data_IF_086977149999
#
_entry.id   IF_086977149999
#
_cell.length_a   1.000
_cell.length_b   1.000
_cell.length_c   1.000
_cell.angle_alpha   90.00
_cell.angle_beta   90.00
_cell.angle_gamma   90.00
#
_symmetry.space_group_name_H-M   'P 1'
#
loop_
_entity.id
_entity.type
_entity.pdbx_description
1 polymer ?
#
# COMPACT_ATOMS: atom_id res chain seq x y z
N UNK A 1 13.12 6.31 15.25
CA UNK A 1 11.44 6.58 15.26
C UNK A 1 10.64 5.43 14.70
N UNK A 2 10.61 4.97 13.12
CA UNK A 2 9.83 4.25 12.76
C UNK A 2 9.91 2.59 13.25
N UNK A 3 10.89 2.43 14.01
CA UNK A 3 11.27 0.94 14.98
C UNK A 3 10.33 1.11 15.51
N UNK A 4 9.66 1.85 16.68
CA UNK A 4 8.33 2.17 17.54
C UNK A 4 7.25 1.79 16.61
N UNK A 5 6.87 2.83 15.37
CA UNK A 5 5.87 2.57 15.32
C UNK A 5 5.25 1.46 14.45
N UNK A 6 6.50 0.78 14.23
CA UNK A 6 6.12 -0.54 13.25
C UNK A 6 5.91 -1.59 14.68
N UNK A 7 6.64 -1.63 15.64
CA UNK A 7 6.06 -2.84 16.94
C UNK A 7 4.76 -2.26 17.05
N UNK A 8 4.15 -0.70 17.46
CA UNK A 8 2.98 -0.37 17.79
C UNK A 8 2.08 -1.17 17.10
N UNK A 9 2.06 -0.84 15.57
CA UNK A 9 1.16 -0.96 14.54
C UNK A 9 1.26 -2.67 14.26
N UNK A 10 2.23 -3.01 14.80
CA UNK A 10 2.12 -4.78 14.70
C UNK A 10 1.69 -5.33 15.72
N UNK A 11 2.02 -4.68 17.31
CA UNK A 11 0.73 -5.24 18.62
C UNK A 11 -0.71 -4.43 17.95
N UNK A 12 -1.05 -3.64 17.51
CA UNK A 12 -2.29 -3.33 16.96
C UNK A 12 -2.72 -4.23 16.11
N UNK A 13 -2.25 -4.45 15.10
CA UNK A 13 -2.32 -5.72 14.13
C UNK A 13 -3.35 -6.89 14.58
N UNK A 14 -2.55 -7.62 15.81
CA UNK A 14 -2.38 -8.73 16.18
C UNK A 14 -3.59 -8.45 17.52
N UNK A 15 -3.88 -7.57 17.87
CA UNK A 15 -4.90 -7.51 18.69
C UNK A 15 -6.56 -7.28 17.81
N UNK A 16 -6.10 -6.21 17.14
CA UNK A 16 -7.34 -5.88 16.03
C UNK A 16 -7.83 -7.85 15.67
N UNK A 17 -6.89 -8.84 15.17
CA UNK A 17 -6.78 -10.01 14.54
C UNK A 17 -7.82 -10.89 15.43
N UNK A 18 -6.98 -10.94 16.72
CA UNK A 18 -7.43 -11.40 18.32
C UNK A 18 -9.32 -11.29 18.82
N UNK A 19 -9.04 -10.13 18.80
CA UNK A 19 -10.47 -9.35 19.09
C UNK A 19 -11.56 -9.66 17.78
N UNK A 20 -11.20 -10.24 16.89
CA UNK A 20 -12.51 -10.23 15.49
C UNK A 20 -12.91 -9.35 15.28
N UNK A 21 -12.23 -8.43 15.54
CA UNK A 21 -12.27 -6.87 15.18
C UNK A 21 -12.82 -6.36 13.62
N UNK A 22 -13.14 -7.37 12.66
CA UNK A 22 -13.28 -7.05 11.37
C UNK A 22 -12.30 -6.03 10.32
N UNK A 23 -13.19 -5.60 9.71
CA UNK A 23 -11.88 -4.54 8.92
C UNK A 23 -10.72 -3.99 9.49
N UNK A 24 -10.51 -4.10 10.03
CA UNK A 24 -9.47 -1.89 10.54
C UNK A 24 -8.47 -2.59 10.61
N UNK A 25 -8.10 -3.61 9.21
CA UNK A 25 -6.63 -3.66 8.82
C UNK A 25 -5.87 -2.27 8.13
N UNK A 26 -6.64 -1.47 8.20
CA UNK A 26 -5.96 -0.18 7.70
C UNK A 26 -5.43 0.34 9.25
N UNK A 27 -5.70 0.76 10.24
CA UNK A 27 -5.70 1.10 11.53
C UNK A 27 -4.53 1.61 11.64
N UNK A 28 -3.44 0.52 11.55
CA UNK A 28 -1.81 0.15 12.31
C UNK A 28 -1.52 1.56 11.31
N UNK A 29 -2.06 1.45 9.60
CA UNK A 29 -0.99 2.47 8.48
C UNK A 29 -1.55 3.87 8.94
N UNK A 30 -3.19 3.99 9.58
CA UNK A 30 -3.74 5.36 9.74
C UNK A 30 -2.53 6.10 10.85
N UNK A 31 -2.58 5.17 12.20
CA UNK A 31 -1.46 5.24 13.22
C UNK A 31 0.05 6.09 12.97
N UNK A 32 -0.08 4.99 12.21
CA UNK A 32 1.84 5.41 11.84
C UNK A 32 1.77 6.44 10.63
N UNK A 33 0.69 6.87 10.17
CA UNK A 33 1.26 8.40 8.93
C UNK A 33 0.38 9.48 10.32
N UNK A 34 -0.13 9.04 11.15
CA UNK A 34 -0.72 10.61 12.08
C UNK A 34 0.68 10.75 12.79
N UNK A 35 1.51 9.52 13.31
CA UNK A 35 2.36 10.08 14.12
C UNK A 35 4.01 10.42 13.17
N UNK A 36 4.02 9.77 11.80
CA UNK A 36 5.01 10.22 10.64
C UNK A 36 4.40 9.90 9.17
N UNK A 37 4.11 11.23 8.96
CA UNK A 37 3.47 11.55 7.16
C UNK A 37 4.72 10.80 6.41
N UNK A 38 5.54 10.56 6.90
CA UNK A 38 6.98 10.32 5.95
C UNK A 38 7.38 8.94 5.92
N UNK A 39 6.43 7.90 6.85
CA UNK A 39 6.80 7.00 7.30
C UNK A 39 7.20 5.88 6.00
N UNK A 40 6.24 5.82 4.89
CA UNK A 40 6.00 5.12 3.44
C UNK A 40 7.37 5.53 3.06
N UNK A 41 7.30 6.49 2.42
CA UNK A 41 8.84 6.86 1.73
C UNK A 41 10.13 6.41 2.60
N UNK A 42 10.28 6.98 3.73
CA UNK A 42 11.44 6.80 5.04
C UNK A 42 11.70 4.97 5.15
N UNK A 43 11.00 3.95 4.82
CA UNK A 43 10.40 2.57 4.78
C UNK A 43 10.64 1.58 3.64
N UNK A 44 10.21 2.71 2.39
CA UNK A 44 10.42 2.14 0.85
C UNK A 44 11.79 2.58 0.62
N UNK A 45 12.41 3.70 1.19
CA UNK A 45 13.89 3.70 0.23
C UNK A 45 14.95 3.22 1.29
N UNK A 46 14.62 2.74 2.51
CA UNK A 46 15.90 2.02 3.10
C UNK A 46 15.28 0.65 2.62
N UNK A 47 14.77 0.49 1.81
CA UNK A 47 14.64 -1.05 1.79
C UNK A 47 15.05 -1.00 -0.35
N UNK A 48 15.70 -2.27 -0.40
CA UNK A 48 15.95 -2.22 -1.86
C UNK A 48 14.98 -3.19 -2.33
N UNK A 49 13.96 -2.75 -2.75
CA UNK A 49 12.81 -3.35 -3.01
C UNK A 49 12.40 -2.34 -4.08
N UNK A 50 11.63 -3.55 -5.85
CA UNK A 50 10.92 -2.79 -6.63
C UNK A 50 9.33 -2.31 -6.59
N UNK A 51 9.36 -0.93 -7.03
CA UNK A 51 7.79 -0.32 -6.30
C UNK A 51 6.95 -0.21 -7.47
N UNK A 52 6.07 -1.51 -7.45
CA UNK A 52 5.08 -1.19 -8.87
C UNK A 52 3.32 -0.78 -7.81
N UNK A 53 3.06 0.45 -9.31
CA UNK A 53 1.71 0.95 -8.34
C UNK A 53 0.31 0.45 -9.67
N UNK A 54 -0.71 0.03 -9.31
CA UNK A 54 -1.68 0.12 -10.31
C UNK A 54 -2.79 0.83 -9.86
N UNK A 55 -3.50 1.70 -11.10
CA UNK A 55 -4.39 2.48 -11.05
C UNK A 55 -5.16 1.68 -12.16
N UNK A 56 -6.62 2.21 -11.78
CA UNK A 56 -7.37 2.36 -12.59
C UNK A 56 -9.18 1.79 -12.48
N UNK A 57 -9.78 2.40 -13.15
CA UNK A 57 -11.67 2.14 -12.67
C UNK A 57 -11.62 1.19 -12.59
N UNK A 58 -11.09 -0.22 -13.22
CA UNK A 58 -12.02 -1.42 -12.70
C UNK A 58 -10.71 -2.54 -12.85
N UNK A 59 -10.80 -3.35 -12.17
CA UNK A 59 -9.86 -4.83 -12.78
C UNK A 59 -8.40 -4.53 -11.74
N UNK A 60 -8.15 -3.30 -10.90
CA UNK A 60 -6.69 -3.18 -10.03
C UNK A 60 -6.35 -4.80 -9.72
N UNK A 61 -7.65 -5.13 -8.68
CA UNK A 61 -7.67 -6.31 -7.49
C UNK A 61 -7.40 -8.08 -8.84
N UNK A 62 -7.75 -7.69 -9.47
CA UNK A 62 -7.88 -8.95 -10.47
C UNK A 62 -6.57 -8.96 -11.12
N UNK A 63 -5.80 -7.83 -11.26
CA UNK A 63 -4.23 -7.06 -11.93
C UNK A 63 -3.61 -7.64 -10.92
N UNK A 64 -3.64 -7.10 -9.45
CA UNK A 64 -2.99 -7.44 -8.32
C UNK A 64 -2.61 -8.80 -8.11
N UNK A 65 -3.54 -9.68 -8.38
CA UNK A 65 -3.93 -10.86 -7.50
C UNK A 65 -3.30 -11.91 -8.99
N UNK A 66 -3.37 -11.35 -9.95
CA UNK A 66 -2.57 -12.40 -11.06
C UNK A 66 -1.01 -11.85 -11.12
N UNK A 67 -0.66 -10.90 -11.00
CA UNK A 67 0.90 -10.70 -10.67
C UNK A 67 1.32 -11.04 -9.32
N UNK A 68 0.74 -11.32 -8.20
CA UNK A 68 0.97 -11.76 -7.13
C UNK A 68 1.20 -13.55 -7.00
N UNK A 69 -0.06 -14.25 -8.33
CA UNK A 69 0.35 -15.37 -8.51
C UNK A 69 1.76 -15.60 -9.18
N UNK A 70 2.19 -14.51 -10.20
CA UNK A 70 2.99 -14.70 -10.87
C UNK A 70 4.33 -15.01 -10.06
N UNK A 71 4.58 -13.61 -9.45
CA UNK A 71 5.74 -13.24 -8.37
C UNK A 71 5.99 -14.37 -7.31
N UNK A 72 4.32 -15.12 -6.72
CA UNK A 72 4.88 -16.71 -6.24
C UNK A 72 5.37 -17.95 -6.40
N UNK A 73 4.83 -17.76 -8.08
CA UNK A 73 5.81 -19.21 -8.82
C UNK A 73 6.91 -18.86 -9.15
N UNK A 74 7.54 -17.94 -9.49
CA UNK A 74 8.67 -17.29 -9.55
C UNK A 74 9.99 -17.27 -8.57
N UNK A 75 9.54 -18.16 -7.42
CA UNK A 75 9.72 -17.48 -5.83
C UNK A 75 10.08 -16.19 -5.31
N UNK A 76 9.61 -15.23 -6.40
CA UNK A 76 9.81 -13.95 -5.97
C UNK A 76 9.02 -13.01 -4.50
N UNK A 77 9.73 -12.50 -3.90
CA UNK A 77 8.65 -12.08 -2.81
C UNK A 77 8.41 -10.82 -2.77
N UNK A 78 7.07 -10.73 -2.49
CA UNK A 78 6.29 -9.57 -2.90
C UNK A 78 5.83 -8.97 -1.29
N UNK A 79 5.19 -7.74 -1.33
CA UNK A 79 3.88 -6.91 -0.31
C UNK A 79 3.10 -6.91 -1.63
N UNK A 80 2.11 -6.83 -0.56
CA UNK A 80 0.95 -6.17 -1.17
C UNK A 80 0.11 -5.27 -0.47
N UNK A 81 -1.19 -4.39 -0.35
CA UNK A 81 -2.13 -4.03 0.55
C UNK A 81 -3.16 -5.42 0.58
N UNK A 82 -4.04 -5.09 1.32
CA UNK A 82 -5.30 -5.59 1.21
C UNK A 82 -6.03 -5.18 0.10
N UNK A 83 -7.50 -5.99 -0.10
CA UNK A 83 -7.94 -5.37 -1.29
C UNK A 83 -9.31 -4.57 -0.18
N UNK A 84 -9.03 -3.88 -1.62
CA UNK A 84 -9.70 -2.02 -0.76
C UNK A 84 -9.38 -1.34 0.39
N UNK A 85 -7.83 -1.57 0.52
CA UNK A 85 -7.18 -0.57 1.21
C UNK A 85 -6.32 0.01 0.46
N UNK A 86 -7.00 0.83 -0.60
CA UNK A 86 -5.96 1.57 -1.83
C UNK A 86 -5.84 2.89 -1.51
N UNK A 87 -5.69 3.50 -0.20
CA UNK A 87 -5.69 4.64 0.20
C UNK A 87 -3.80 4.46 1.23
N UNK A 88 -3.55 5.32 0.98
CA UNK A 88 -1.88 5.87 2.13
C UNK A 88 -2.07 5.09 3.13
N UNK A 89 -2.89 4.75 4.52
CA UNK A 89 -3.30 4.42 5.34
C UNK A 89 -3.15 2.73 5.21
N UNK A 90 -3.77 2.26 3.74
CA UNK A 90 -3.74 0.75 3.58
C UNK A 90 -2.43 0.37 3.06
N UNK A 91 -1.76 0.98 2.84
CA UNK A 91 -0.40 0.74 1.98
C UNK A 91 0.78 0.66 3.41
N UNK A 92 0.57 2.17 4.14
CA UNK A 92 1.06 2.14 5.62
C UNK A 92 0.96 0.73 6.26
N UNK A 93 -0.33 -0.06 6.67
CA UNK A 93 -0.66 -0.77 7.48
C UNK A 93 0.41 -2.31 6.53
N UNK A 94 0.37 -2.61 5.37
CA UNK A 94 0.98 -3.69 4.66
C UNK A 94 2.34 -3.67 4.59
N UNK A 95 2.54 -2.78 4.65
CA UNK A 95 4.44 -2.18 4.91
C UNK A 95 4.75 -2.68 6.45
N UNK A 96 3.68 -2.19 7.57
CA UNK A 96 4.23 -2.21 8.88
C UNK A 96 4.06 -3.88 9.16
N UNK A 97 2.92 -4.37 8.55
CA UNK A 97 2.97 -6.10 8.70
C UNK A 97 3.80 -6.83 8.23
N UNK A 98 4.40 -6.21 6.77
CA UNK A 98 5.00 -7.16 5.82
C UNK A 98 7.20 -6.47 6.09
N UNK A 99 6.86 -5.55 7.21
CA UNK A 99 8.33 -4.83 7.00
C UNK A 99 9.03 -5.68 8.44
N UNK A 100 10.28 -5.57 8.81
CA UNK A 100 11.18 -6.29 9.93
C UNK A 100 11.21 -5.28 10.74
N UNK A 101 11.87 -5.86 12.29
CA UNK A 101 11.42 -4.84 13.16
C UNK A 101 12.49 -3.56 12.83
N UNK A 102 13.86 -3.66 12.31
CA UNK A 102 14.46 -2.79 11.58
C UNK A 102 13.80 -1.75 10.40
N UNK A 103 12.60 -1.89 10.19
CA UNK A 103 12.03 -1.04 9.41
C UNK A 103 12.37 -1.27 7.74
N UNK A 104 13.12 -2.77 7.55
CA UNK A 104 13.80 -3.07 6.28
C UNK A 104 12.36 -3.91 5.51
N UNK A 105 11.84 -3.80 4.60
CA UNK A 105 11.29 -4.97 3.75
C UNK A 105 12.57 -6.22 2.88
N UNK A 106 12.32 -7.29 3.26
CA UNK A 106 13.26 -8.19 2.56
C UNK A 106 12.21 -8.87 1.93
N UNK A 107 12.16 -7.83 0.81
CA UNK A 107 10.90 -8.42 -0.19
C UNK A 107 11.87 -8.02 -1.72
N UNK A 108 11.37 -8.59 -2.72
CA UNK A 108 11.77 -8.18 -4.18
C UNK A 108 11.47 -6.88 -4.85
N UNK A 109 9.73 -6.82 -4.21
CA UNK A 109 8.71 -6.07 -4.86
C UNK A 109 7.41 -5.60 -3.59
N UNK A 110 7.20 -4.26 -3.96
CA UNK A 110 5.88 -3.73 -3.39
C UNK A 110 5.11 -3.22 -4.41
N UNK A 111 3.91 -3.62 -4.59
CA UNK A 111 3.08 -3.88 -5.64
C UNK A 111 1.19 -3.20 -5.16
N UNK A 112 0.85 -2.30 -4.84
CA UNK A 112 -0.01 -1.40 -4.54
C UNK A 112 -1.42 -0.63 -5.28
N UNK A 113 -2.49 -1.62 -5.00
CA UNK A 113 -3.50 -1.18 -5.66
C UNK A 113 -4.17 -0.03 -5.53
N UNK A 114 -3.69 1.06 -6.10
CA UNK A 114 -4.44 2.38 -5.49
C UNK A 114 -5.61 3.35 -5.78
N UNK A 115 -6.20 3.80 -5.43
CA UNK A 115 -7.72 4.67 -5.90
C UNK A 115 -6.61 6.25 -6.78
N UNK A 116 -7.39 6.11 -7.87
CA UNK A 116 -6.92 7.26 -8.66
C UNK A 116 -6.89 8.89 -7.88
N UNK A 117 -7.60 9.14 -6.99
CA UNK A 117 -7.45 10.39 -6.06
C UNK A 117 -6.04 10.29 -5.57
N UNK A 118 -6.36 9.27 -4.76
CA UNK A 118 -5.27 9.33 -3.97
C UNK A 118 -3.47 8.96 -4.99
N UNK A 119 -3.71 9.09 -6.20
CA UNK A 119 -2.58 8.71 -7.10
C UNK A 119 -1.20 9.29 -7.22
N UNK A 120 -2.01 11.24 -7.15
CA UNK A 120 -0.87 12.15 -6.86
C UNK A 120 0.47 12.10 -5.67
N UNK A 121 -0.75 11.99 -4.30
CA UNK A 121 -0.26 11.93 -2.96
C UNK A 121 0.29 10.53 -3.20
N UNK A 122 0.10 9.05 -3.71
CA UNK A 122 1.07 8.36 -4.02
C UNK A 122 2.36 8.10 -4.49
N UNK A 123 2.25 8.60 -5.34
CA UNK A 123 3.84 8.65 -6.33
C UNK A 123 4.36 9.53 -5.38
N UNK A 124 4.30 11.11 -4.92
CA UNK A 124 5.18 11.42 -3.98
C UNK A 124 6.19 10.54 -3.23
N UNK A 125 4.88 9.88 -2.50
CA UNK A 125 5.05 9.44 -0.97
C UNK A 125 6.21 7.64 -1.43
N UNK A 126 5.49 7.08 -2.75
CA UNK A 126 6.11 5.73 -2.84
C UNK A 126 7.09 6.16 -4.19
N UNK A 127 7.53 7.05 -5.07
CA UNK A 127 8.61 7.25 -6.20
C UNK A 127 8.41 5.91 -7.10
N UNK A 128 7.35 5.40 -7.57
CA UNK A 128 6.86 3.97 -8.20
C UNK A 128 8.23 4.25 -9.43
N UNK A 129 8.87 2.50 -9.34
CA UNK A 129 9.62 1.96 -10.54
C UNK A 129 8.79 1.50 -11.79
N UNK A 130 7.48 1.05 -11.30
CA UNK A 130 6.63 1.17 -12.76
C UNK A 130 5.39 1.64 -12.31
N UNK A 131 4.38 1.88 -13.01
CA UNK A 131 3.28 2.28 -12.71
C UNK A 131 2.10 1.19 -14.10
N UNK A 132 1.60 0.62 -13.48
CA UNK A 132 0.48 -0.01 -14.32
C UNK A 132 -0.84 0.43 -14.50
N UNK A 133 -1.17 1.29 -15.41
CA UNK A 133 -2.36 1.81 -15.95
C UNK A 133 -3.41 1.18 -16.45
N UNK A 134 -4.32 0.66 -16.01
CA UNK A 134 -5.85 -0.31 -16.53
C UNK A 134 -6.48 0.45 -17.88
N UNK A 135 -7.61 0.76 -17.24
CA UNK A 135 -8.73 1.45 -18.15
C UNK A 135 -8.90 2.90 -17.09
N UNK A 136 -9.30 4.04 -17.43
CA UNK A 136 -10.77 4.78 -17.46
C UNK A 136 -11.78 5.00 -17.72
N UNK A 137 -12.95 5.07 -16.74
CA UNK A 137 -14.05 5.23 -17.39
C UNK A 137 -14.39 6.20 -16.68
N UNK A 138 -15.49 7.17 -17.73
CA UNK A 138 -16.28 8.32 -17.45
C UNK A 138 -16.97 8.51 -15.82
N UNK A 139 -17.73 7.65 -15.76
CA UNK A 139 -18.63 7.35 -14.59
C UNK A 139 -17.89 7.85 -13.12
N UNK A 140 -16.80 7.50 -13.40
CA UNK A 140 -16.03 8.01 -11.83
C UNK A 140 -15.30 9.46 -12.26
N UNK A 141 -15.19 9.63 -13.69
CA UNK A 141 -14.69 11.20 -13.72
C UNK A 141 -15.81 12.36 -13.51
N UNK A 142 -17.02 11.64 -13.77
CA UNK A 142 -18.29 12.76 -13.25
C UNK A 142 -18.82 13.03 -11.72
N UNK A 143 -17.84 11.91 -10.95
CA UNK A 143 -17.82 12.23 -9.48
C UNK A 143 -16.85 13.57 -9.22
N UNK A 144 -16.08 13.50 -10.00
CA UNK A 144 -15.02 14.44 -9.46
C UNK A 144 -15.25 15.89 -10.44
N UNK A 145 -15.70 16.79 -10.25
CA UNK A 145 -15.31 18.35 -10.70
C UNK A 145 -14.13 18.27 -11.16
N UNK A 146 -13.29 17.85 -11.82
CA UNK A 146 -12.01 18.61 -12.76
C UNK A 146 -12.19 19.58 -12.84
N UNK A 147 -12.10 20.76 -11.63
CA UNK A 147 -11.49 21.84 -11.92
C UNK A 147 -10.01 21.43 -12.24
N UNK A 148 -9.83 21.30 -13.49
CA UNK A 148 -8.48 21.68 -14.06
C UNK A 148 -8.63 23.64 -14.43
N UNK A 149 -7.83 23.81 -13.28
CA UNK A 149 -7.73 25.03 -13.05
C UNK A 149 -6.29 24.96 -13.22
#
# INVERSE_FOLDING_TARGET
MNFLIILLGKLLSSFIRLLNLGNGSTWPGHIALLLNDNFIEQTLNKSKIKKVVIIGTNGKTTTSKLIRTIFKTNNSKSVYNMSGANLLNGIASSIIISSKFDGKLKKDFAVFEIDENAFPKVCEKIKPDFVIALNLFRDQLDRYDLKMV
#
